data_IF_215183605229
#
_entry.id   IF_215183605229
#
_cell.length_a   1.000
_cell.length_b   1.000
_cell.length_c   1.000
_cell.angle_alpha   90.00
_cell.angle_beta   90.00
_cell.angle_gamma   90.00
#
_symmetry.space_group_name_H-M   'P 1'
#
loop_
_entity.id
_entity.type
_entity.pdbx_description
1 polymer ?
#
# COMPACT_ATOMS: atom_id res chain seq x y z
N UNK A 1 -19.01 -7.80 -10.71
CA UNK A 1 -18.26 -7.76 -9.34
C UNK A 1 -19.14 -8.13 -8.52
N UNK A 2 -19.59 -9.39 -7.92
CA UNK A 2 -20.09 -10.12 -7.00
C UNK A 2 -20.27 -9.34 -5.56
N UNK A 3 -21.32 -8.76 -4.97
CA UNK A 3 -21.68 -8.56 -3.96
C UNK A 3 -20.78 -9.28 -2.14
N UNK A 4 -20.30 -10.78 -2.65
CA UNK A 4 -19.32 -10.74 -1.81
C UNK A 4 -18.00 -9.90 -1.45
N UNK A 5 -17.96 -9.85 -2.71
CA UNK A 5 -16.02 -9.19 -3.73
C UNK A 5 -16.25 -8.01 -2.45
N UNK A 6 -17.43 -6.52 -2.80
CA UNK A 6 -17.43 -5.86 -2.01
C UNK A 6 -17.17 -5.75 -0.71
N UNK A 7 -17.78 -6.99 0.36
CA UNK A 7 -17.79 -6.91 1.46
C UNK A 7 -16.13 -7.20 1.61
N UNK A 8 -15.20 -8.38 1.12
CA UNK A 8 -13.94 -8.44 1.36
C UNK A 8 -12.92 -6.74 1.23
N UNK A 9 -13.65 -6.58 0.17
CA UNK A 9 -12.71 -4.90 -0.30
C UNK A 9 -12.94 -4.03 0.80
N UNK A 10 -14.44 -4.03 1.58
CA UNK A 10 -14.57 -3.37 2.76
C UNK A 10 -13.92 -3.67 3.69
N UNK A 11 -14.15 -4.87 4.05
CA UNK A 11 -13.13 -5.63 5.50
C UNK A 11 -11.56 -5.54 5.61
N UNK A 12 -11.07 -5.55 4.08
CA UNK A 12 -9.55 -5.13 4.12
C UNK A 12 -9.13 -3.43 3.99
N UNK A 13 -10.03 -2.78 3.53
CA UNK A 13 -9.40 -1.28 3.16
C UNK A 13 -10.08 -0.93 4.75
N UNK A 14 -11.02 -1.36 5.49
CA UNK A 14 -11.48 -0.34 7.15
C UNK A 14 -10.25 -1.41 8.02
N UNK A 15 -9.68 -2.47 7.76
CA UNK A 15 -8.78 -3.42 8.96
C UNK A 15 -7.37 -2.65 8.21
N UNK A 16 -6.96 -2.64 7.20
CA UNK A 16 -5.80 -1.67 6.44
C UNK A 16 -5.73 0.16 7.10
N UNK A 17 -6.91 0.54 7.18
CA UNK A 17 -6.98 2.61 7.35
C UNK A 17 -7.32 2.10 8.95
N UNK A 18 -7.75 1.32 9.89
CA UNK A 18 -7.71 1.23 11.08
C UNK A 18 -5.91 1.01 11.58
N UNK A 19 -5.24 0.29 10.95
CA UNK A 19 -3.97 -0.10 11.19
C UNK A 19 -3.18 1.10 10.90
N UNK A 20 -3.53 1.60 9.45
CA UNK A 20 -2.76 3.01 9.31
C UNK A 20 -2.92 4.38 9.84
N UNK A 21 -4.08 4.72 10.38
CA UNK A 21 -4.28 5.83 11.29
C UNK A 21 -3.47 5.37 12.66
N UNK A 22 -3.23 4.39 13.40
CA UNK A 22 -2.22 3.85 14.41
C UNK A 22 -1.12 3.92 14.48
N UNK A 23 -0.43 3.54 13.00
CA UNK A 23 0.79 3.50 12.63
C UNK A 23 1.23 4.66 11.51
N UNK A 24 0.16 5.65 11.61
CA UNK A 24 1.03 6.51 10.32
C UNK A 24 1.26 6.19 8.66
N UNK A 25 1.84 5.26 8.73
CA UNK A 25 1.67 4.47 7.22
C UNK A 25 1.63 3.06 7.02
N UNK A 26 1.35 3.02 5.69
CA UNK A 26 1.26 1.20 5.35
C UNK A 26 -0.01 0.86 4.97
N UNK A 27 -0.84 1.61 4.71
CA UNK A 27 -1.94 1.67 3.90
C UNK A 27 -2.05 0.38 2.36
N UNK A 28 -1.27 0.61 1.42
CA UNK A 28 -1.09 0.07 0.80
C UNK A 28 -0.81 -1.45 0.81
N UNK A 29 0.46 -1.31 1.95
CA UNK A 29 1.01 -2.35 2.09
C UNK A 29 0.15 -3.51 2.67
N UNK A 30 -0.91 -3.23 3.16
CA UNK A 30 -1.67 -3.92 4.09
C UNK A 30 -2.89 -4.34 3.17
N UNK A 31 -3.44 -3.21 2.86
CA UNK A 31 -4.47 -3.31 1.75
C UNK A 31 -4.82 -4.12 0.50
N UNK A 32 -2.97 -3.75 -0.08
CA UNK A 32 -2.86 -4.31 -1.57
C UNK A 32 -2.84 -5.89 -1.41
N UNK A 33 -2.50 -7.28 -0.26
CA UNK A 33 -2.62 -8.47 -0.24
C UNK A 33 -3.94 -8.56 -0.31
N UNK A 34 -5.02 -7.91 0.79
CA UNK A 34 -5.95 -8.48 1.29
C UNK A 34 -6.84 -7.85 -0.15
N UNK A 35 -6.62 -7.09 -1.24
CA UNK A 35 -7.75 -7.04 -2.14
C UNK A 35 -7.18 -7.81 -3.44
N UNK A 36 -6.20 -8.29 -3.11
CA UNK A 36 -5.36 -9.20 -4.20
C UNK A 36 -6.05 -10.28 -4.25
N UNK A 37 -6.01 -10.81 -3.05
CA UNK A 37 -7.21 -11.96 -3.11
C UNK A 37 -8.31 -12.43 -3.70
N UNK A 38 -9.27 -11.54 -3.83
CA UNK A 38 -10.34 -10.79 -4.57
C UNK A 38 -10.72 -10.48 -5.83
N UNK A 39 -9.54 -9.82 -6.03
CA UNK A 39 -9.72 -8.86 -7.15
C UNK A 39 -8.24 -8.92 -8.21
N UNK A 40 -8.47 -9.00 -9.40
CA UNK A 40 -7.72 -9.01 -10.32
C UNK A 40 -5.98 -7.78 -9.55
N UNK A 41 -4.99 -7.82 -9.75
CA UNK A 41 -3.95 -7.35 -9.19
C UNK A 41 -4.33 -5.58 -9.73
N UNK A 42 -4.18 -5.62 -11.22
CA UNK A 42 -4.41 -4.42 -11.35
C UNK A 42 -5.63 -3.71 -10.95
N UNK A 43 -6.61 -3.67 -11.11
CA UNK A 43 -7.53 -3.56 -10.00
C UNK A 43 -7.49 -2.82 -8.89
N UNK A 44 -6.82 -3.71 -8.36
CA UNK A 44 -6.48 -4.02 -6.67
C UNK A 44 -4.99 -2.34 -6.54
N UNK A 45 -4.34 -2.53 -7.14
CA UNK A 45 -3.21 -1.20 -7.66
C UNK A 45 -3.77 0.13 -7.79
N UNK A 46 -5.13 0.14 -8.83
CA UNK A 46 -5.60 1.43 -8.93
C UNK A 46 -6.44 1.89 -7.40
N UNK A 47 -7.37 1.14 -7.27
CA UNK A 47 -8.18 1.55 -5.78
C UNK A 47 -6.97 1.50 -4.80
N UNK A 48 -5.81 0.94 -4.04
CA UNK A 48 -5.11 1.26 -3.11
C UNK A 48 -4.19 3.00 -3.43
N UNK A 49 -3.90 3.01 -4.73
CA UNK A 49 -2.85 4.14 -4.89
C UNK A 49 -4.11 5.14 -4.96
N UNK A 50 -5.20 5.29 -5.07
CA UNK A 50 -6.28 6.46 -5.11
C UNK A 50 -6.55 6.74 -3.81
N UNK A 51 -6.94 5.53 -2.56
CA UNK A 51 -7.38 5.38 -1.21
C UNK A 51 -5.67 6.08 -0.33
N UNK A 52 -4.54 5.43 -1.17
CA UNK A 52 -3.19 5.88 -0.45
C UNK A 52 -3.23 7.39 -0.74
N UNK A 53 -2.98 7.96 -1.83
CA UNK A 53 -3.46 9.69 -2.12
C UNK A 53 -4.10 10.55 -1.02
N UNK A 54 -5.49 9.93 -1.12
CA UNK A 54 -6.09 10.72 -0.31
C UNK A 54 -5.68 10.54 1.39
N UNK A 55 -5.66 9.46 1.97
CA UNK A 55 -4.77 9.08 2.87
C UNK A 55 -3.70 9.88 3.82
N UNK A 56 -2.78 9.74 2.41
CA UNK A 56 -1.53 10.42 2.85
C UNK A 56 -1.54 11.74 2.70
N UNK A 57 -3.34 12.46 1.88
CA UNK A 57 -2.86 13.46 1.49
C UNK A 57 -3.32 14.76 3.04
N UNK A 58 -4.31 13.53 3.81
CA UNK A 58 -4.86 13.82 4.99
C UNK A 58 -3.82 13.78 6.31
N UNK A 59 -2.63 12.76 5.95
CA UNK A 59 -2.14 12.50 7.03
C UNK A 59 -0.70 13.66 6.75
N UNK A 60 -0.64 14.36 5.63
CA UNK A 60 0.45 15.38 5.37
C UNK A 60 -0.28 16.65 5.89
N UNK A 61 -1.56 16.87 5.70
CA UNK A 61 -2.27 17.97 6.25
C UNK A 61 -2.45 18.22 7.51
N UNK A 62 -2.27 17.33 8.73
CA UNK A 62 -2.43 17.17 9.63
C UNK A 62 -1.24 16.96 10.65
N UNK A 63 -0.34 16.29 10.04
CA UNK A 63 0.86 16.04 10.45
C UNK A 63 1.80 16.59 10.20
N UNK A 64 1.44 17.91 9.67
CA UNK A 64 2.26 18.88 8.57
C UNK A 64 3.59 20.01 9.68
N UNK A 65 2.70 19.93 10.98
CA UNK A 65 3.05 20.66 12.45
C UNK A 65 4.35 19.80 13.21
N UNK A 66 4.69 18.56 12.44
CA UNK A 66 6.30 17.94 13.36
C UNK A 66 6.45 16.92 12.09
N UNK A 67 6.32 17.89 10.86
CA UNK A 67 6.61 16.64 9.84
C UNK A 67 8.56 17.31 9.52
N UNK A 68 9.35 15.85 9.29
CA UNK A 68 10.44 16.82 8.65
C UNK A 68 10.32 16.75 7.26
N UNK A 69 10.36 18.11 6.61
CA UNK A 69 10.37 18.03 5.87
C UNK A 69 11.46 17.69 4.59
N UNK A 70 12.62 17.81 4.98
CA UNK A 70 13.37 16.68 3.98
C UNK A 70 13.65 15.44 3.70
N UNK A 71 12.95 14.60 4.51
CA UNK A 71 12.21 13.52 5.08
C UNK A 71 10.91 12.93 3.65
N UNK A 72 9.71 13.83 3.98
CA UNK A 72 9.01 14.02 3.17
C UNK A 72 9.41 14.18 1.67
N UNK A 73 10.27 15.29 1.31
CA UNK A 73 10.78 15.50 0.07
C UNK A 73 11.47 14.00 -0.90
N UNK A 74 12.13 13.23 -0.10
CA UNK A 74 13.35 12.55 -0.41
C UNK A 74 12.26 11.07 -0.79
N UNK A 75 11.26 10.57 0.27
CA UNK A 75 10.29 9.92 -0.11
C UNK A 75 9.35 10.09 -1.25
N UNK A 76 8.74 11.53 -1.09
CA UNK A 76 8.28 11.76 -2.54
C UNK A 76 8.86 11.72 -3.85
N UNK A 77 10.27 12.26 -3.86
CA UNK A 77 10.71 11.80 -5.31
C UNK A 77 10.97 10.63 -5.20
N UNK A 78 11.32 9.70 -4.43
CA UNK A 78 11.39 7.80 -4.16
C UNK A 78 10.05 7.55 -5.18
N UNK A 79 8.94 7.88 -4.69
CA UNK A 79 7.56 7.80 -5.31
C UNK A 79 7.18 8.06 -6.53
N UNK A 80 7.69 9.41 -6.81
CA UNK A 80 8.05 9.65 -8.24
C UNK A 80 8.87 9.21 -9.41
N UNK A 81 9.91 8.88 -9.01
CA UNK A 81 10.36 7.51 -9.69
C UNK A 81 10.15 6.28 -9.55
N UNK A 82 9.63 5.90 -8.67
CA UNK A 82 9.42 4.64 -8.59
C UNK A 82 7.48 4.32 -8.92
N UNK A 83 6.33 5.36 -9.48
CA UNK A 83 5.42 5.44 -10.27
C UNK A 83 5.40 5.37 -11.73
N UNK A 84 6.56 5.54 -12.52
CA UNK A 84 6.57 5.24 -13.87
C UNK A 84 7.29 3.61 -14.16
N UNK A 85 7.74 3.32 -13.12
CA UNK A 85 9.23 2.12 -12.90
C UNK A 85 7.21 1.14 -12.87
N UNK A 86 6.92 1.11 -11.58
CA UNK A 86 5.59 0.44 -11.40
C UNK A 86 4.54 0.20 -12.52
N UNK A 87 4.73 1.18 -13.23
CA UNK A 87 3.46 1.54 -14.61
C UNK A 87 3.86 0.48 -15.11
N UNK A 88 5.25 0.47 -15.81
CA UNK A 88 5.59 0.06 -17.29
C UNK A 88 5.83 -1.65 -16.61
N UNK A 89 6.10 -2.25 -15.51
CA UNK A 89 6.07 -3.40 -14.55
C UNK A 89 4.61 -4.35 -14.53
N UNK A 90 3.85 -3.47 -14.46
CA UNK A 90 2.60 -3.47 -14.48
C UNK A 90 2.06 -4.08 -15.92
N UNK A 91 2.36 -3.52 -17.09
CA UNK A 91 1.78 -3.48 -18.43
C UNK A 91 2.48 -4.46 -19.09
N UNK A 92 4.24 -4.81 -18.39
CA UNK A 92 4.97 -6.16 -19.17
C UNK A 92 4.55 -7.18 -18.42
N UNK A 93 4.48 -7.70 -17.41
CA UNK A 93 4.27 -8.61 -16.22
C UNK A 93 3.03 -9.32 -16.39
N UNK A 94 2.85 -10.60 -16.60
CA UNK A 94 1.58 -11.09 -16.22
C UNK A 94 0.91 -11.20 -15.08
N UNK A 95 -0.25 -10.54 -14.90
CA UNK A 95 -1.01 -11.16 -13.03
C UNK A 95 -0.27 -11.82 -12.80
N UNK A 96 -0.69 -13.41 -13.00
CA UNK A 96 0.54 -14.51 -12.47
C UNK A 96 1.63 -13.94 -11.58
N UNK A 97 2.56 -13.72 -12.43
CA UNK A 97 4.09 -12.84 -12.05
C UNK A 97 4.08 -12.10 -11.21
N UNK A 98 3.14 -10.65 -11.17
CA UNK A 98 2.96 -9.33 -10.43
C UNK A 98 2.12 -10.26 -8.73
N UNK A 99 0.93 -10.77 -8.91
CA UNK A 99 0.72 -11.48 -7.65
C UNK A 99 2.10 -12.05 -6.91
N UNK A 100 2.61 -12.77 -7.63
CA UNK A 100 3.94 -13.82 -7.14
C UNK A 100 5.00 -12.67 -6.41
N UNK A 101 5.44 -12.17 -6.77
CA UNK A 101 6.23 -10.86 -6.81
C UNK A 101 5.64 -10.02 -5.25
N UNK A 102 3.99 -9.28 -5.66
CA UNK A 102 3.58 -9.04 -4.14
C UNK A 102 3.76 -10.42 -3.41
N UNK A 103 3.09 -11.38 -3.31
CA UNK A 103 3.48 -11.99 -2.19
C UNK A 103 4.36 -12.20 -1.30
N UNK A 104 5.72 -12.27 -2.29
CA UNK A 104 6.92 -12.44 -2.00
C UNK A 104 7.34 -11.36 -0.97
N UNK A 105 7.04 -9.89 -1.65
CA UNK A 105 7.45 -8.92 -1.44
C UNK A 105 6.77 -8.76 0.44
N UNK A 106 4.97 -9.33 0.53
CA UNK A 106 4.86 -8.71 1.41
C UNK A 106 5.34 -9.67 2.81
N UNK A 107 5.41 -10.79 2.43
CA UNK A 107 6.42 -12.10 3.22
C UNK A 107 7.27 -11.52 3.57
N UNK A 108 7.97 -11.15 2.96
CA UNK A 108 9.37 -10.50 2.94
C UNK A 108 9.14 -9.02 4.42
N UNK A 109 8.63 -7.95 4.11
CA UNK A 109 7.90 -7.32 4.56
C UNK A 109 7.46 -7.48 5.95
N UNK A 110 6.43 -8.52 5.93
CA UNK A 110 5.89 -9.30 7.00
C UNK A 110 7.22 -10.05 7.96
N UNK A 111 8.05 -10.47 7.62
CA UNK A 111 9.19 -11.15 8.16
C UNK A 111 10.10 -9.99 8.65
N UNK A 112 10.33 -9.13 8.02
CA UNK A 112 11.33 -8.25 8.09
C UNK A 112 10.65 -7.12 9.62
N UNK A 113 9.47 -6.91 9.05
CA UNK A 113 8.95 -6.33 11.03
C UNK A 113 8.68 -7.25 11.76
N UNK A 114 8.46 -8.64 11.45
CA UNK A 114 8.54 -9.93 12.39
C UNK A 114 10.04 -9.84 13.48
N UNK A 115 10.93 -9.77 12.10
CA UNK A 115 12.41 -9.57 12.83
C UNK A 115 12.70 -8.03 13.74
N UNK A 116 12.16 -7.14 12.91
CA UNK A 116 12.58 -5.72 13.33
C UNK A 116 11.57 -5.31 14.63
N UNK A 117 11.41 -5.81 16.01
CA UNK A 117 12.37 -5.44 16.95
C UNK A 117 11.30 -3.59 17.82
N UNK A 118 11.11 -4.95 19.15
CA UNK A 118 11.05 -4.36 20.17
C UNK A 118 11.99 -3.07 20.36
N UNK A 119 11.76 -1.77 19.90
CA UNK A 119 12.43 -0.33 20.46
C UNK A 119 12.02 -0.26 21.74
N UNK A 120 12.66 -0.85 22.69
CA UNK A 120 12.53 0.35 24.32
C UNK A 120 12.51 1.86 23.87
#
# INVERSE_FOLDING_TARGET
MTTAQFIVVAVAVFSAAFVQVIAGFGFALLAMPIMTLSIPVRTAVVVSSLLGILTTAWQAVHLRSKADRPVGVRLALGAFVGMPLGLVILNVVSDRNLRLTLGIAVLVATALLARRLSLA
#
